data_IF_682111941419
#
_entry.id   IF_682111941419
#
_cell.length_a   1.000
_cell.length_b   1.000
_cell.length_c   1.000
_cell.angle_alpha   90.00
_cell.angle_beta   90.00
_cell.angle_gamma   90.00
#
_symmetry.space_group_name_H-M   'P 1'
#
loop_
_entity.id
_entity.type
_entity.pdbx_description
1 polymer ?
#
# COMPACT_ATOMS: atom_id res chain seq x y z
N UNK A 1 19.74 9.45 -10.09
CA UNK A 1 19.04 8.25 -10.47
C UNK A 1 17.35 8.85 -10.44
N UNK A 2 16.93 8.47 -11.25
CA UNK A 2 15.41 8.62 -11.65
C UNK A 2 14.51 7.69 -11.10
N UNK A 3 13.74 7.90 -10.34
CA UNK A 3 13.00 7.00 -9.52
C UNK A 3 11.61 7.46 -9.33
N UNK A 4 10.67 6.31 -9.86
CA UNK A 4 9.25 6.70 -9.65
C UNK A 4 8.37 6.58 -7.94
N UNK A 5 7.66 6.84 -7.78
CA UNK A 5 6.73 6.71 -6.79
C UNK A 5 6.52 7.35 -5.35
N UNK A 6 6.02 7.26 -4.06
CA UNK A 6 5.45 8.12 -3.26
C UNK A 6 6.90 7.94 -2.50
N UNK A 7 7.25 6.82 -2.17
CA UNK A 7 8.54 6.70 -1.12
C UNK A 7 9.91 7.46 -1.67
N UNK A 8 10.10 7.25 -3.61
CA UNK A 8 11.33 8.16 -3.54
C UNK A 8 11.21 9.69 -3.83
N UNK A 9 10.16 9.89 -3.95
CA UNK A 9 9.31 11.59 -4.00
C UNK A 9 9.63 11.94 -2.54
N UNK A 10 9.56 10.34 -1.33
CA UNK A 10 10.01 11.17 -0.10
C UNK A 10 11.37 11.24 0.70
N UNK A 11 12.17 10.19 -0.04
CA UNK A 11 13.41 10.10 -0.62
C UNK A 11 13.91 11.74 -0.86
N UNK A 12 13.56 12.04 -1.38
CA UNK A 12 13.84 13.24 -2.73
C UNK A 12 13.52 14.56 -1.94
N UNK A 13 12.93 14.42 -1.11
CA UNK A 13 12.55 15.44 0.02
C UNK A 13 13.38 15.44 1.14
N UNK A 14 13.98 15.01 1.25
CA UNK A 14 15.25 14.61 2.16
C UNK A 14 16.36 15.65 1.82
N UNK A 15 16.68 15.05 0.62
CA UNK A 15 17.56 16.01 -0.54
C UNK A 15 17.53 17.58 -0.62
N UNK A 16 16.27 17.85 -0.72
CA UNK A 16 15.68 19.57 -0.92
C UNK A 16 15.91 19.84 0.63
N UNK A 17 16.01 19.07 1.88
CA UNK A 17 15.71 19.69 3.28
C UNK A 17 17.34 19.72 3.74
N UNK A 18 18.67 20.07 2.01
CA UNK A 18 19.48 19.88 2.91
C UNK A 18 20.09 19.14 4.08
N UNK A 19 20.05 17.69 4.01
CA UNK A 19 20.27 17.01 5.07
C UNK A 19 21.01 15.95 4.18
N UNK A 20 22.30 15.18 4.57
CA UNK A 20 23.30 14.78 4.40
C UNK A 20 23.56 13.18 4.88
N UNK A 21 22.30 12.82 5.46
CA UNK A 21 22.41 11.19 6.22
C UNK A 21 21.82 10.80 5.49
N UNK A 22 21.91 9.00 5.25
CA UNK A 22 21.73 8.28 4.38
C UNK A 22 20.21 7.72 4.84
N UNK A 23 19.29 8.08 3.75
CA UNK A 23 17.83 7.66 3.83
C UNK A 23 17.60 6.44 2.56
N UNK A 24 17.01 5.68 3.28
CA UNK A 24 17.07 4.23 3.07
C UNK A 24 15.39 3.95 2.40
N UNK A 25 15.56 3.90 0.95
CA UNK A 25 13.79 3.59 0.78
C UNK A 25 14.20 2.18 0.82
N UNK A 26 12.93 1.48 2.21
CA UNK A 26 13.17 -0.02 2.11
C UNK A 26 11.65 -0.29 1.79
N UNK A 27 11.85 -2.05 1.69
CA UNK A 27 10.63 -2.35 1.10
C UNK A 27 10.06 -2.66 2.87
N UNK A 28 8.85 -2.81 2.89
CA UNK A 28 8.02 -3.38 4.48
C UNK A 28 8.61 -4.19 4.58
N UNK A 29 9.09 -5.65 4.39
CA UNK A 29 9.73 -6.94 5.50
C UNK A 29 11.08 -6.21 6.08
N UNK A 30 11.91 -5.42 5.31
CA UNK A 30 13.20 -4.34 6.00
C UNK A 30 12.45 -3.48 6.69
N UNK A 31 11.45 -2.44 6.16
CA UNK A 31 10.98 -1.85 7.13
C UNK A 31 10.70 -2.44 8.36
N UNK A 32 9.92 -3.17 8.66
CA UNK A 32 9.90 -3.64 9.82
C UNK A 32 10.82 -4.34 10.74
N UNK A 33 11.54 -5.32 10.36
CA UNK A 33 13.04 -5.26 11.00
C UNK A 33 13.54 -3.99 11.56
N UNK A 34 13.99 -3.29 10.53
CA UNK A 34 14.44 -1.79 10.98
C UNK A 34 13.35 -1.41 11.75
N UNK A 35 12.53 -0.73 11.78
CA UNK A 35 11.57 -0.36 13.02
C UNK A 35 11.48 -1.14 14.46
N UNK A 36 11.73 -2.83 14.77
CA UNK A 36 11.80 -2.98 15.57
C UNK A 36 12.77 -3.02 16.26
N UNK A 37 14.00 -3.40 15.19
CA UNK A 37 15.67 -3.27 16.13
C UNK A 37 15.91 -1.94 16.53
N UNK A 38 15.64 -1.98 18.32
CA UNK A 38 15.95 -0.67 19.33
C UNK A 38 17.36 -0.53 19.33
N UNK A 39 18.20 -1.24 18.38
CA UNK A 39 19.75 -0.68 18.14
C UNK A 39 20.01 -0.15 17.32
N UNK A 40 19.05 -0.09 15.63
CA UNK A 40 19.37 0.37 15.12
C UNK A 40 18.95 1.84 14.75
N UNK A 41 20.33 2.61 15.12
CA UNK A 41 20.73 3.99 15.42
C UNK A 41 21.12 5.00 14.34
N UNK A 42 21.08 3.71 13.17
CA UNK A 42 22.06 4.46 11.97
C UNK A 42 21.25 5.33 10.53
N UNK A 43 20.17 4.74 10.37
CA UNK A 43 19.58 5.56 9.12
C UNK A 43 17.52 6.04 9.50
N UNK A 44 17.83 6.74 8.67
CA UNK A 44 16.32 6.89 8.31
C UNK A 44 15.70 6.30 7.25
N UNK A 45 14.35 5.90 7.53
CA UNK A 45 13.99 5.63 6.23
C UNK A 45 12.32 6.01 6.30
N UNK A 46 11.93 5.67 5.14
CA UNK A 46 10.53 6.19 4.58
C UNK A 46 9.71 5.27 3.94
N UNK A 47 8.26 4.95 4.27
CA UNK A 47 7.68 4.01 4.29
C UNK A 47 6.28 3.81 4.29
N UNK A 48 5.13 2.95 4.32
CA UNK A 48 4.01 3.44 4.46
C UNK A 48 2.93 3.07 5.63
N UNK A 49 4.13 2.83 6.90
CA UNK A 49 3.69 2.35 8.68
C UNK A 49 4.27 3.07 9.28
N UNK A 50 3.64 3.39 10.57
CA UNK A 50 3.99 3.49 11.71
C UNK A 50 3.56 2.31 12.66
N UNK A 51 4.69 1.92 13.25
CA UNK A 51 4.79 0.61 14.75
C UNK A 51 4.35 0.67 15.25
N UNK A 52 3.15 0.25 15.86
CA UNK A 52 2.89 0.29 17.41
C UNK A 52 3.73 0.49 18.26
N UNK A 53 3.89 1.10 19.42
CA UNK A 53 4.98 0.80 20.59
C UNK A 53 6.19 0.66 20.50
N UNK A 54 6.73 1.56 19.27
CA UNK A 54 7.89 1.92 18.84
C UNK A 54 8.63 3.07 19.71
N UNK A 55 9.14 3.24 20.86
CA UNK A 55 9.73 4.20 21.65
C UNK A 55 11.41 5.05 20.95
N UNK A 56 11.86 3.81 20.70
CA UNK A 56 13.23 4.22 19.78
C UNK A 56 13.00 4.99 18.48
N UNK A 57 12.05 5.01 17.75
CA UNK A 57 11.66 5.73 16.58
C UNK A 57 11.14 7.12 16.71
N UNK A 58 11.32 8.03 15.95
CA UNK A 58 10.52 9.38 15.70
C UNK A 58 9.85 9.26 14.10
N UNK A 59 8.82 9.69 14.03
CA UNK A 59 7.78 9.85 13.24
C UNK A 59 7.84 11.00 12.05
N UNK A 60 7.64 11.10 11.28
CA UNK A 60 7.13 12.84 10.04
C UNK A 60 5.05 12.77 10.78
N UNK A 61 4.61 13.73 10.63
CA UNK A 61 3.30 13.80 10.01
C UNK A 61 2.68 12.98 9.43
N UNK A 62 1.45 12.29 8.84
CA UNK A 62 1.26 11.75 7.57
C UNK A 62 1.71 12.52 6.37
N UNK A 63 1.97 11.87 5.67
CA UNK A 63 1.76 12.60 4.06
C UNK A 63 1.10 12.08 3.34
N UNK A 64 0.24 10.93 3.35
CA UNK A 64 -0.80 10.52 2.18
C UNK A 64 -1.18 9.53 2.81
N UNK A 65 -2.79 9.00 2.97
CA UNK A 65 -3.37 7.95 3.20
C UNK A 65 -3.18 7.47 2.05
N UNK A 66 -2.73 6.16 1.90
CA UNK A 66 -3.29 4.92 0.77
C UNK A 66 -4.52 4.49 1.00
N UNK A 67 -5.57 4.02 0.30
CA UNK A 67 -6.25 3.22 -0.19
C UNK A 67 -5.32 1.94 0.25
N UNK A 68 -5.56 0.99 1.70
CA UNK A 68 -4.72 0.31 1.92
C UNK A 68 -5.16 -0.72 0.48
N UNK A 69 -4.23 -1.53 0.10
CA UNK A 69 -4.53 -2.99 -0.48
C UNK A 69 -6.13 -2.62 -1.98
N UNK A 70 -6.00 -2.78 -3.41
CA UNK A 70 -7.22 -3.78 -4.00
C UNK A 70 -6.42 -5.53 -4.21
N UNK A 71 -8.05 -6.01 -4.61
CA UNK A 71 -7.36 -7.57 -5.46
C UNK A 71 -7.66 -7.44 -6.53
N UNK A 72 -6.65 -7.67 -7.35
CA UNK A 72 -7.05 -7.86 -8.60
C UNK A 72 -7.39 -9.33 -8.94
N UNK A 73 -8.72 -9.53 -9.86
CA UNK A 73 -8.96 -10.84 -9.93
C UNK A 73 -9.38 -11.23 -11.44
N UNK A 74 -9.11 -12.11 -12.01
CA UNK A 74 -9.44 -12.86 -13.40
C UNK A 74 -10.98 -12.41 -13.86
N UNK A 75 -11.37 -12.15 -15.28
CA UNK A 75 -12.25 -11.38 -15.76
C UNK A 75 -13.32 -12.98 -15.31
N UNK A 76 -13.17 -13.88 -15.56
CA UNK A 76 -13.52 -15.29 -15.29
C UNK A 76 -14.50 -15.05 -13.90
N UNK A 77 -13.38 -14.62 -12.89
CA UNK A 77 -13.90 -14.70 -11.22
C UNK A 77 -14.78 -13.46 -11.09
N UNK A 78 -14.04 -12.23 -11.88
CA UNK A 78 -14.79 -11.11 -11.52
C UNK A 78 -16.74 -11.28 -12.44
N UNK A 79 -16.54 -11.60 -13.32
CA UNK A 79 -17.89 -11.95 -14.14
C UNK A 79 -18.93 -12.71 -12.80
N UNK A 80 -18.29 -13.70 -12.12
CA UNK A 80 -19.11 -14.89 -11.10
C UNK A 80 -19.16 -14.18 -9.97
N UNK A 81 -18.26 -13.07 -9.05
CA UNK A 81 -18.66 -12.50 -8.13
C UNK A 81 -19.13 -11.10 -8.12
N UNK A 82 -19.05 -10.93 -9.15
CA UNK A 82 -19.77 -8.99 -9.95
C UNK A 82 -21.04 -9.21 -10.11
N UNK A 83 -21.64 -10.80 -10.39
CA UNK A 83 -23.58 -11.01 -10.79
C UNK A 83 -22.93 -10.37 -12.47
N UNK A 84 -22.37 -10.68 -13.14
CA UNK A 84 -22.33 -10.19 -14.50
C UNK A 84 -22.19 -8.32 -14.62
N UNK A 85 -21.49 -7.85 -13.68
CA UNK A 85 -21.11 -6.44 -13.12
C UNK A 85 -22.72 -5.89 -12.65
N UNK A 86 -23.33 -6.45 -12.55
CA UNK A 86 -24.77 -5.94 -11.80
C UNK A 86 -24.13 -5.45 -10.08
N UNK A 87 -23.12 -5.84 -9.45
CA UNK A 87 -22.60 -5.63 -8.16
C UNK A 87 -21.45 -4.69 -8.67
N UNK A 88 -21.46 -3.69 -8.71
CA UNK A 88 -20.14 -2.68 -9.18
C UNK A 88 -19.20 -3.34 -7.95
N UNK A 89 -19.28 -3.71 -7.05
CA UNK A 89 -18.66 -3.92 -5.73
C UNK A 89 -18.39 -5.08 -4.94
N UNK A 90 -17.79 -6.00 -5.18
CA UNK A 90 -17.80 -7.19 -4.43
C UNK A 90 -17.13 -7.11 -3.27
N UNK A 91 -17.26 -7.98 -2.03
CA UNK A 91 -16.07 -8.01 -0.81
C UNK A 91 -15.22 -9.28 -1.21
N UNK A 92 -13.99 -8.23 -0.11
CA UNK A 92 -12.46 -9.38 0.26
C UNK A 92 -13.34 -11.26 0.60
N UNK A 93 -14.31 -11.63 1.65
CA UNK A 93 -14.82 -11.83 2.03
C UNK A 93 -15.35 -13.32 0.80
N UNK A 94 -16.24 -12.49 -0.45
CA UNK A 94 -16.60 -13.26 -1.55
C UNK A 94 -15.15 -13.61 -2.09
N UNK A 95 -14.38 -12.76 -2.80
CA UNK A 95 -13.50 -13.37 -3.48
C UNK A 95 -12.06 -14.33 -2.47
N UNK A 96 -12.08 -14.46 -1.47
CA UNK A 96 -11.36 -15.40 -0.86
C UNK A 96 -12.60 -16.62 -0.65
N UNK A 97 -14.35 -16.71 -0.88
CA UNK A 97 -14.70 -18.08 -0.92
C UNK A 97 -14.83 -18.22 -2.40
N UNK A 98 -14.84 -17.36 -3.04
CA UNK A 98 -14.32 -17.75 -4.61
C UNK A 98 -13.04 -18.06 -5.14
N UNK A 99 -12.00 -17.72 -4.42
CA UNK A 99 -10.98 -18.85 -4.82
C UNK A 99 -10.73 -20.11 -4.65
N UNK A 100 -11.41 -20.35 -3.88
CA UNK A 100 -11.96 -22.10 -3.62
C UNK A 100 -12.06 -22.88 -4.94
N UNK A 101 -12.60 -22.47 -5.69
CA UNK A 101 -13.32 -22.99 -6.70
C UNK A 101 -12.22 -22.19 -7.66
N UNK A 102 -11.50 -21.17 -7.67
CA UNK A 102 -10.30 -20.66 -8.80
C UNK A 102 -9.26 -21.42 -9.03
N UNK A 103 -9.15 -21.97 -7.64
CA UNK A 103 -7.55 -22.40 -6.90
C UNK A 103 -6.73 -22.14 -6.18
N UNK A 104 -6.40 -20.28 -6.31
CA UNK A 104 -5.41 -19.66 -5.19
C UNK A 104 -5.70 -18.27 -5.21
N UNK A 105 -5.31 -18.24 -4.03
CA UNK A 105 -5.10 -16.03 -4.08
C UNK A 105 -3.37 -15.96 -3.73
N UNK A 106 -2.42 -14.91 -4.00
CA UNK A 106 -1.58 -14.70 -4.19
C UNK A 106 -1.42 -12.91 -3.28
N UNK A 107 -0.64 -13.21 -2.14
CA UNK A 107 -0.08 -11.48 -1.96
C UNK A 107 1.48 -12.04 -1.60
N UNK A 108 1.84 -10.88 -1.68
CA UNK A 108 3.14 -10.02 -2.03
C UNK A 108 4.03 -10.39 -0.71
N UNK A 109 5.21 -11.52 -0.31
CA UNK A 109 5.82 -11.27 1.08
C UNK A 109 6.15 -10.20 1.73
N UNK A 110 6.21 -10.20 2.97
CA UNK A 110 6.56 -9.21 3.52
C UNK A 110 6.01 -7.95 3.98
N UNK A 111 4.37 -7.56 2.72
CA UNK A 111 4.18 -6.97 2.68
C UNK A 111 2.60 -6.90 3.37
N UNK A 112 2.69 -6.29 4.73
CA UNK A 112 1.57 -6.36 5.54
C UNK A 112 0.77 -5.64 5.09
N UNK A 113 -0.65 -6.29 5.89
CA UNK A 113 -2.26 -6.04 5.62
C UNK A 113 -2.42 -5.34 6.84
N UNK A 114 -3.65 -4.35 6.58
CA UNK A 114 -4.31 -3.90 7.84
C UNK A 114 -5.60 -4.19 8.09
N UNK A 115 -5.74 -3.96 9.70
CA UNK A 115 -7.43 -3.71 9.80
C UNK A 115 -8.33 -5.12 9.09
N UNK A 116 -9.61 -4.31 9.01
CA UNK A 116 -10.57 -5.72 9.12
C UNK A 116 -10.25 -6.87 7.80
N UNK A 117 -8.96 -6.37 6.54
CA UNK A 117 -8.99 -6.98 5.48
C UNK A 117 -7.74 -7.99 5.78
N UNK A 118 -6.92 -7.45 6.64
CA UNK A 118 -5.59 -8.69 7.38
C UNK A 118 -6.57 -9.68 7.99
N UNK A 119 -7.20 -9.36 8.56
CA UNK A 119 -8.41 -10.32 9.58
C UNK A 119 -8.85 -11.65 8.68
N UNK A 120 -9.44 -10.75 7.88
CA UNK A 120 -10.68 -11.49 6.82
C UNK A 120 -9.20 -12.55 6.00
N UNK A 121 -7.92 -11.61 5.58
CA UNK A 121 -7.17 -12.75 4.93
C UNK A 121 -7.12 -14.15 5.76
N UNK A 122 -6.29 -13.17 7.33
CA UNK A 122 -5.71 -14.15 8.11
C UNK A 122 -6.93 -15.37 8.47
N UNK A 123 -8.05 -14.98 8.38
CA UNK A 123 -8.93 -16.42 8.63
C UNK A 123 -9.43 -17.03 7.59
N UNK A 124 -9.15 -16.43 6.30
CA UNK A 124 -8.99 -17.46 4.81
C UNK A 124 -8.15 -18.29 5.16
N UNK A 125 -6.48 -17.66 5.24
CA UNK A 125 -5.84 -18.88 5.17
C UNK A 125 -6.17 -19.98 6.25
N UNK A 126 -6.52 -19.75 6.83
CA UNK A 126 -7.04 -21.17 8.17
C UNK A 126 -8.26 -21.73 7.67
N UNK A 127 -8.98 -21.47 6.65
CA UNK A 127 -10.07 -22.28 6.34
C UNK A 127 -9.44 -23.14 4.73
N UNK A 128 -9.99 -24.38 5.47
CA UNK A 128 -9.67 -25.91 4.46
C UNK A 128 -10.63 -25.57 2.87
N UNK A 129 -9.61 -25.27 1.87
CA UNK A 129 -9.70 -25.36 0.10
C UNK A 129 -9.45 -24.20 0.05
N UNK A 130 -9.11 -23.44 1.02
CA UNK A 130 -8.28 -21.81 0.18
C UNK A 130 -6.93 -21.95 0.50
N UNK A 131 -6.18 -21.59 -0.52
CA UNK A 131 -4.73 -21.18 -0.54
C UNK A 131 -4.49 -20.08 -1.11
N UNK A 132 -3.95 -19.15 0.11
CA UNK A 132 -3.11 -18.26 -0.14
C UNK A 132 -1.79 -17.94 0.18
N UNK A 133 -1.07 -17.78 -1.31
CA UNK A 133 0.50 -18.10 -1.22
C UNK A 133 1.18 -16.69 -1.09
N UNK A 134 2.36 -16.96 0.01
CA UNK A 134 3.08 -15.61 -0.48
C UNK A 134 4.22 -15.91 -1.65
N UNK A 135 4.24 -14.62 -2.29
CA UNK A 135 5.20 -14.50 -3.86
C UNK A 135 6.69 -13.48 -2.90
N UNK A 136 6.97 -13.84 -3.28
CA UNK A 136 8.75 -12.96 -3.43
C UNK A 136 9.08 -13.01 -4.93
N UNK A 137 8.33 -11.83 -5.26
CA UNK A 137 8.63 -11.64 -6.68
C UNK A 137 9.94 -10.85 -7.25
N UNK A 138 10.96 -10.81 -8.06
CA UNK A 138 12.00 -10.02 -8.24
C UNK A 138 11.78 -8.94 -8.50
N UNK A 139 10.39 -8.78 -9.17
CA UNK A 139 10.10 -6.85 -9.84
C UNK A 139 8.78 -6.44 -9.18
N UNK A 140 8.24 -7.14 -7.71
CA UNK A 140 7.47 -6.72 -6.73
C UNK A 140 6.04 -6.96 -7.39
N UNK A 141 5.24 -6.09 -6.72
CA UNK A 141 3.86 -6.16 -7.37
C UNK A 141 3.20 -6.52 -8.66
N UNK A 142 4.18 -5.68 -9.46
CA UNK A 142 3.76 -5.57 -10.92
C UNK A 142 4.32 -7.35 -11.73
N UNK A 143 4.91 -7.93 -10.89
CA UNK A 143 4.98 -9.30 -10.73
C UNK A 143 3.31 -10.53 -10.82
N UNK A 144 3.12 -9.73 -9.82
CA UNK A 144 2.10 -10.08 -8.81
C UNK A 144 0.69 -10.08 -10.12
N UNK A 145 0.75 -8.84 -10.80
CA UNK A 145 -0.66 -8.22 -11.64
C UNK A 145 -0.04 -9.36 -13.39
N UNK A 146 1.05 -9.58 -13.41
CA UNK A 146 1.66 -10.28 -14.29
C UNK A 146 0.89 -11.79 -14.48
N UNK A 147 0.89 -12.42 -13.07
CA UNK A 147 0.54 -13.59 -12.92
C UNK A 147 -0.80 -13.71 -12.44
N UNK A 148 -1.74 -12.94 -11.79
CA UNK A 148 -3.07 -12.56 -12.53
C UNK A 148 -3.47 -12.76 -13.62
N UNK A 149 -3.03 -12.17 -14.00
CA UNK A 149 -3.38 -12.20 -15.88
C UNK A 149 -3.22 -13.23 -16.04
N UNK A 150 -2.55 -14.28 -15.76
CA UNK A 150 -1.76 -15.59 -16.66
C UNK A 150 -2.60 -16.80 -16.28
N UNK A 151 -3.77 -17.15 -17.32
CA UNK A 151 -4.70 -18.21 -16.74
C UNK A 151 -4.12 -19.46 -16.38
N UNK A 152 -2.99 -19.83 -16.78
CA UNK A 152 -1.97 -20.90 -16.57
C UNK A 152 -1.70 -21.03 -15.16
N UNK A 153 -1.54 -20.44 -14.26
CA UNK A 153 -1.09 -21.04 -13.25
C UNK A 153 -1.93 -20.97 -12.27
N UNK A 154 -3.45 -20.78 -12.00
CA UNK A 154 -4.49 -21.51 -11.29
C UNK A 154 -4.90 -20.47 -10.55
N UNK A 155 -4.15 -19.43 -10.31
CA UNK A 155 -4.27 -18.15 -9.61
C UNK A 155 -5.62 -17.36 -10.09
N UNK A 156 -6.72 -17.34 -8.93
CA UNK A 156 -7.82 -16.53 -9.00
C UNK A 156 -7.52 -15.14 -8.76
N UNK A 157 -6.88 -14.68 -8.02
CA UNK A 157 -6.12 -13.51 -7.21
C UNK A 157 -5.01 -13.08 -6.50
N UNK A 158 -5.36 -11.99 -6.77
CA UNK A 158 -3.92 -10.89 -6.03
C UNK A 158 -4.50 -9.80 -5.60
N UNK A 159 -3.39 -9.94 -4.24
CA UNK A 159 -3.71 -9.03 -3.57
C UNK A 159 -2.42 -7.78 -3.57
N UNK A 160 -2.65 -6.58 -3.76
CA UNK A 160 -1.83 -5.24 -4.72
C UNK A 160 -2.51 -4.05 -4.41
N UNK A 161 -0.94 -3.42 -4.93
CA UNK A 161 -1.29 -1.42 -3.97
C UNK A 161 -1.88 -0.43 -4.99
N UNK A 162 -2.38 0.58 -5.09
CA UNK A 162 -3.02 1.28 -5.93
C UNK A 162 -2.02 1.97 -6.64
N UNK A 163 -1.07 2.32 -6.06
CA UNK A 163 0.47 3.09 -6.97
C UNK A 163 0.46 2.01 -7.90
N UNK A 164 0.35 0.76 -7.95
CA UNK A 164 0.64 -0.10 -8.83
C UNK A 164 0.31 -0.40 -10.34
N UNK A 165 -1.40 0.18 -10.49
CA UNK A 165 -2.13 0.12 -11.37
C UNK A 165 -1.62 0.72 -12.40
N UNK A 166 -1.33 1.94 -12.46
CA UNK A 166 -0.88 2.65 -13.41
C UNK A 166 0.39 2.13 -13.80
N UNK A 167 1.81 1.55 -13.76
CA UNK A 167 2.78 0.86 -13.96
C UNK A 167 2.23 -0.08 -14.90
N UNK A 168 1.03 -0.91 -14.24
CA UNK A 168 1.04 -2.27 -14.82
C UNK A 168 0.15 -1.79 -16.17
N UNK A 169 -0.89 -0.66 -16.02
CA UNK A 169 -1.90 -0.27 -17.23
C UNK A 169 -1.02 0.06 -18.55
N UNK A 170 -0.03 0.96 -18.17
CA UNK A 170 0.90 1.30 -18.87
C UNK A 170 1.80 0.27 -19.61
N UNK A 171 1.99 -0.70 -19.00
CA UNK A 171 3.04 -2.38 -19.74
C UNK A 171 1.75 -3.22 -20.40
N UNK A 172 0.68 -2.74 -19.94
CA UNK A 172 -0.32 -4.05 -20.44
C UNK A 172 -1.50 -3.21 -21.08
N UNK A 173 -1.70 -2.32 -22.45
CA UNK A 173 -2.45 -0.95 -22.51
C UNK A 173 -3.68 -1.97 -22.85
N UNK A 174 -3.85 -3.35 -23.40
CA UNK A 174 -4.91 -3.76 -23.83
C UNK A 174 -5.34 -4.73 -22.79
N UNK A 175 -5.12 -4.44 -21.31
CA UNK A 175 -5.20 -5.15 -20.36
C UNK A 175 -6.37 -4.80 -19.34
N UNK A 176 -7.27 -4.27 -19.66
CA UNK A 176 -8.53 -3.87 -18.58
C UNK A 176 -8.36 -3.98 -17.33
N UNK A 177 -7.51 -3.41 -15.99
CA UNK A 177 -7.43 -3.59 -15.09
C UNK A 177 -8.99 -3.46 -14.42
N UNK A 178 -10.22 -3.10 -14.99
CA UNK A 178 -11.22 -2.48 -14.74
C UNK A 178 -11.86 -2.60 -13.12
N UNK A 179 -11.26 -4.20 -13.03
CA UNK A 179 -12.30 -5.15 -12.22
C UNK A 179 -11.61 -4.73 -10.97
N UNK A 180 -10.95 -3.91 -10.43
CA UNK A 180 -10.33 -3.30 -9.35
C UNK A 180 -11.51 -2.26 -8.53
N UNK A 181 -12.28 -3.03 -7.76
CA UNK A 181 -12.23 -2.74 -6.32
C UNK A 181 -13.27 -3.73 -5.64
N UNK A 182 -13.06 -4.36 -4.46
CA UNK A 182 -13.65 -4.91 -3.45
C UNK A 182 -13.99 -3.58 -2.81
N UNK A 183 -15.06 -3.79 -1.72
CA UNK A 183 -15.28 -2.66 -0.71
C UNK A 183 -15.74 -4.23 0.87
N UNK A 184 -14.30 -4.11 1.10
CA UNK A 184 -14.40 -4.66 2.50
C UNK A 184 -13.17 -3.61 3.13
N UNK A 185 -12.77 -3.03 3.89
CA UNK A 185 -12.12 -2.32 4.95
C UNK A 185 -11.53 -0.91 5.38
N UNK A 186 -12.34 -0.67 6.23
CA UNK A 186 -11.55 1.00 6.84
C UNK A 186 -10.23 0.74 7.02
N UNK A 187 -9.87 0.23 5.90
CA UNK A 187 -7.68 0.53 6.71
C UNK A 187 -7.54 1.20 5.98
N UNK A 188 -6.43 2.20 6.13
CA UNK A 188 -5.36 3.15 5.95
C UNK A 188 -3.95 3.08 6.14
N UNK A 189 -3.26 3.04 5.18
CA UNK A 189 -1.63 3.35 5.62
C UNK A 189 -1.20 4.61 5.43
N UNK A 190 -1.22 5.43 6.62
CA UNK A 190 -0.43 6.99 6.63
C UNK A 190 1.44 6.61 5.81
N UNK A 191 1.60 6.97 4.87
CA UNK A 191 2.75 6.72 4.83
C UNK A 191 3.50 8.24 5.44
N UNK A 192 5.02 8.02 5.85
CA UNK A 192 5.51 8.28 6.96
C UNK A 192 6.68 7.89 6.80
N UNK A 193 7.54 9.48 7.46
CA UNK A 193 9.36 8.78 7.31
C UNK A 193 9.24 8.79 9.44
N UNK A 194 10.54 7.76 9.16
CA UNK A 194 11.30 7.69 10.30
C UNK A 194 12.56 7.73 10.91
N UNK A 195 13.14 8.02 11.58
CA UNK A 195 14.18 7.71 12.18
C UNK A 195 14.50 7.68 13.47
N UNK A 196 15.77 7.17 14.32
CA UNK A 196 16.13 7.10 15.33
C UNK A 196 15.59 8.39 16.63
N UNK A 197 15.08 8.08 17.52
CA UNK A 197 14.62 8.97 18.08
C UNK A 197 16.15 10.11 19.08
N UNK A 198 16.84 10.06 18.44
CA UNK A 198 18.12 10.84 18.68
C UNK A 198 17.93 12.33 18.60
N UNK A 199 18.70 13.43 19.19
CA UNK A 199 18.23 14.98 18.66
C UNK A 199 18.81 14.99 17.53
N UNK A 200 19.52 14.32 16.73
CA UNK A 200 19.45 14.62 15.01
C UNK A 200 18.31 13.84 14.56
N UNK A 201 17.84 12.67 14.67
CA UNK A 201 16.91 12.25 13.95
C UNK A 201 15.34 13.03 14.44
N UNK A 202 15.42 13.76 15.43
CA UNK A 202 14.11 14.44 15.54
C UNK A 202 14.23 16.13 14.80
N UNK A 203 15.84 16.38 14.61
CA UNK A 203 15.84 17.73 13.72
C UNK A 203 14.91 17.18 12.34
N UNK A 204 15.72 16.08 11.98
CA UNK A 204 15.34 15.68 10.61
C UNK A 204 13.94 15.72 10.47
N UNK A 205 13.51 14.69 11.08
CA UNK A 205 11.65 14.89 10.78
C UNK A 205 11.17 16.36 11.23
N UNK A 206 11.34 17.14 12.02
CA UNK A 206 11.21 18.91 12.02
C UNK A 206 11.47 19.08 10.49
N UNK A 207 12.32 19.04 9.73
CA UNK A 207 12.40 19.85 8.70
C UNK A 207 11.63 18.77 7.41
N UNK A 208 11.37 17.91 7.39
CA UNK A 208 10.37 16.74 6.59
C UNK A 208 8.98 17.60 6.93
N UNK A 209 8.57 17.77 8.24
CA UNK A 209 7.18 18.39 8.87
C UNK A 209 7.13 19.54 8.15
N UNK A 210 7.88 20.39 8.45
CA UNK A 210 7.99 21.76 7.57
C UNK A 210 8.08 21.90 6.08
N UNK A 211 8.68 21.32 5.31
CA UNK A 211 8.43 20.66 3.92
C UNK A 211 7.03 20.28 3.21
N UNK A 212 6.51 18.96 4.01
CA UNK A 212 5.02 18.60 4.31
C UNK A 212 3.89 19.51 4.33
N UNK A 213 4.54 20.58 5.18
CA UNK A 213 3.77 22.18 5.46
C UNK A 213 4.13 22.86 4.26
N UNK A 214 4.52 22.77 3.45
CA UNK A 214 4.97 23.95 2.65
C UNK A 214 5.03 23.43 1.28
N UNK A 215 3.62 22.34 1.50
CA UNK A 215 3.06 22.18 0.11
C UNK A 215 3.52 21.18 -0.36
N UNK A 216 5.13 20.08 -0.10
CA UNK A 216 5.51 18.72 -0.23
C UNK A 216 4.00 17.72 0.10
N UNK A 217 3.65 18.09 0.88
CA UNK A 217 2.22 17.08 0.96
C UNK A 217 0.79 17.43 -0.50
N UNK A 218 0.62 18.59 -0.42
CA UNK A 218 -0.35 18.59 -1.97
C UNK A 218 0.40 18.05 -3.24
N UNK A 219 1.77 18.32 -3.21
CA UNK A 219 2.55 17.98 -4.64
C UNK A 219 1.91 15.83 -4.52
N UNK A 220 3.08 15.71 -3.45
CA UNK A 220 2.76 13.99 -3.44
C UNK A 220 1.71 13.45 -2.97
N UNK A 221 0.33 14.13 -3.00
CA UNK A 221 -1.13 13.89 -3.13
C UNK A 221 -1.28 13.72 -4.50
N UNK A 222 -1.08 14.91 -5.24
CA UNK A 222 -1.65 14.59 -7.01
C UNK A 222 -0.52 13.77 -7.71
N UNK A 223 0.52 13.63 -7.43
CA UNK A 223 1.44 12.31 -8.22
C UNK A 223 0.42 11.37 -7.94
N UNK A 224 -0.15 10.72 -6.40
CA UNK A 224 -0.53 9.79 -6.09
C UNK A 224 -1.88 9.57 -7.06
N UNK A 225 -2.60 10.82 -6.93
CA UNK A 225 -4.13 10.88 -7.65
C UNK A 225 -4.30 11.05 -8.93
N UNK A 226 -2.65 11.03 -9.64
CA UNK A 226 -1.92 10.89 -11.35
C UNK A 226 -1.75 9.42 -11.49
N UNK A 227 -1.88 9.03 -10.74
CA UNK A 227 -1.11 7.37 -11.06
C UNK A 227 -2.16 6.31 -10.07
N UNK A 228 -3.33 6.95 -9.88
CA UNK A 228 -4.43 6.34 -9.53
C UNK A 228 -5.60 5.73 -11.17
N UNK A 229 -5.66 5.15 -11.45
CA UNK A 229 -6.47 4.73 -12.68
C UNK A 229 -7.44 5.93 -12.66
N UNK A 230 -8.60 5.74 -14.09
CA UNK A 230 -9.05 6.96 -13.99
C UNK A 230 -10.41 6.71 -13.74
N UNK A 231 -10.66 5.93 -12.78
CA UNK A 231 -12.22 5.46 -11.99
C UNK A 231 -12.30 6.16 -11.00
N UNK A 232 -13.39 7.13 -11.16
CA UNK A 232 -14.03 8.61 -10.35
C UNK A 232 -14.15 7.68 -8.64
N UNK A 233 -14.91 6.76 -8.37
CA UNK A 233 -14.64 6.40 -6.95
C UNK A 233 -13.45 6.14 -6.12
N UNK A 234 -12.23 5.36 -6.84
CA UNK A 234 -11.39 5.69 -6.32
C UNK A 234 -10.39 6.71 -5.77
N UNK A 235 -10.92 7.73 -7.29
CA UNK A 235 -9.85 9.08 -6.72
C UNK A 235 -11.00 9.97 -5.86
N UNK A 236 -12.32 9.65 -5.43
CA UNK A 236 -13.11 10.51 -4.94
C UNK A 236 -12.40 9.85 -3.08
N UNK A 237 -12.54 8.88 -3.37
CA UNK A 237 -11.85 7.83 -1.41
C UNK A 237 -10.72 8.34 -1.45
N UNK A 238 -9.79 8.23 -2.50
CA UNK A 238 -8.68 8.64 -1.84
C UNK A 238 -8.63 10.16 -1.72
N UNK A 239 -9.41 11.02 -1.97
CA UNK A 239 -9.60 12.29 -1.37
C UNK A 239 -10.18 12.29 -0.32
N UNK A 240 -11.23 11.49 0.15
CA UNK A 240 -12.42 11.85 1.61
C UNK A 240 -10.92 11.55 2.02
N UNK A 241 -10.52 10.35 1.73
CA UNK A 241 -9.23 9.79 2.94
C UNK A 241 -7.65 10.62 3.08
N UNK A 242 -7.51 11.37 2.24
CA UNK A 242 -6.96 12.93 1.96
C UNK A 242 -7.22 13.80 3.44
N UNK A 243 -8.02 14.16 3.09
CA UNK A 243 -9.09 15.03 3.74
C UNK A 243 -8.79 14.59 4.89
N UNK A 244 -9.09 13.44 6.02
CA UNK A 244 -9.09 12.46 6.98
C UNK A 244 -8.12 12.48 7.72
N UNK A 245 -6.62 12.61 7.19
CA UNK A 245 -5.48 13.20 7.65
C UNK A 245 -5.42 14.95 8.11
N UNK A 246 -6.02 15.69 7.48
CA UNK A 246 -6.10 16.85 7.63
C UNK A 246 -6.92 17.57 8.91
N UNK A 247 -7.58 16.72 9.38
CA UNK A 247 -8.79 17.31 10.68
C UNK A 247 -8.44 15.83 11.42
N UNK A 248 -8.13 15.06 11.35
CA UNK A 248 -7.68 13.79 12.26
C UNK A 248 -9.06 13.06 12.53
N UNK A 249 -10.21 12.96 11.77
CA UNK A 249 -11.46 12.38 11.23
C UNK A 249 -11.51 11.20 11.21
N UNK A 250 -10.24 10.39 10.83
CA UNK A 250 -10.10 9.49 10.46
C UNK A 250 -9.21 8.27 11.88
N UNK A 251 -9.51 7.28 11.81
CA UNK A 251 -9.38 6.74 12.86
C UNK A 251 -7.84 5.75 12.38
N UNK A 252 -6.37 6.36 12.77
CA UNK A 252 -5.31 5.67 12.55
C UNK A 252 -5.11 4.39 12.54
N UNK A 253 -5.47 3.31 11.94
CA UNK A 253 -5.59 1.72 12.33
C UNK A 253 -4.34 1.32 12.97
N UNK A 254 -2.86 1.98 13.09
CA UNK A 254 -2.11 1.87 13.74
C UNK A 254 -2.00 2.42 15.11
N UNK A 255 -2.45 3.63 15.63
CA UNK A 255 -2.57 3.84 16.73
C UNK A 255 -3.98 3.80 17.01
N UNK A 256 -4.94 3.27 17.10
CA UNK A 256 -6.12 3.45 17.85
C UNK A 256 -7.22 1.71 17.17
#
# INVERSE_FOLDING_TARGET
MHGEGIGFELANAYIKADLKNAIIIVNPARWQQEMLDSSNEKFCATGSWKLPNTQHRVYSQSIMNTVDYGVAVTSDLYEKISNHGETRVVSISDVIQSTQTAGHMVKLDGRPVFGKMNTLITQGQQQQGIKIDDMVAPEGPISMLKVANHTKRNVGSVLIFPEEFEIFSKENPDHSLEYLMLHEGTSFAPIRASCPNTKEGRLIIKKINALLNKGLRKRIFQSFLNALPNIYEIREQAKLNQACIKDNSCKDPLID
#
